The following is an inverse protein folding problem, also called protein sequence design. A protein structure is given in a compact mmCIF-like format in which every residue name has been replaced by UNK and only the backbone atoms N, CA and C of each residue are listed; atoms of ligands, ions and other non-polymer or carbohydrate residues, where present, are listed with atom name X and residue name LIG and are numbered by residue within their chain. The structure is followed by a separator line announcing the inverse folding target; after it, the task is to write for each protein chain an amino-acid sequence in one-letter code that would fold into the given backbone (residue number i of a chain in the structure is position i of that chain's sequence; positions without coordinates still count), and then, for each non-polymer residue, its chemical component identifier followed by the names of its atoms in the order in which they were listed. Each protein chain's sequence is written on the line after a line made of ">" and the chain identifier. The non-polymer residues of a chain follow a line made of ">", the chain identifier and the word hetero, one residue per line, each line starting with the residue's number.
data_IF_284002207338
#
_entry.id   IF_284002207338
#
_cell.length_a   1.000
_cell.length_b   1.000
_cell.length_c   1.000
_cell.angle_alpha   90.00
_cell.angle_beta   90.00
_cell.angle_gamma   90.00
#
_symmetry.space_group_name_H-M   'P 1'
#
loop_
_entity.id
_entity.type
_entity.pdbx_description
1 polymer ?
#
# COMPACT_ATOMS: atom_id res chain seq x y z
N UNK A 1 15.40 1.22 -0.65
CA UNK A 1 14.52 2.07 -1.49
C UNK A 1 14.16 2.91 -0.18
N UNK A 2 14.60 4.72 -0.39
CA UNK A 2 13.92 5.60 1.23
C UNK A 2 12.17 5.94 0.74
N UNK A 3 11.27 5.55 1.42
CA UNK A 3 9.79 5.35 1.08
C UNK A 3 9.84 7.27 0.90
N UNK A 4 11.01 8.22 1.14
CA UNK A 4 10.75 9.09 0.37
C UNK A 4 10.65 9.59 -1.12
N UNK A 5 11.68 8.87 -1.26
CA UNK A 5 12.00 8.63 -2.89
C UNK A 5 11.16 7.93 -3.72
N UNK A 6 10.56 6.74 -3.17
CA UNK A 6 9.00 6.64 -3.76
C UNK A 6 7.88 7.29 -3.41
N UNK A 7 7.76 8.11 -2.70
CA UNK A 7 6.70 8.98 -2.66
C UNK A 7 6.90 10.55 -3.97
N UNK A 8 8.16 10.56 -3.58
CA UNK A 8 8.24 11.37 -5.02
C UNK A 8 8.59 10.81 -6.40
N UNK A 9 8.66 9.80 -6.81
CA UNK A 9 8.45 8.99 -7.82
C UNK A 9 6.74 8.86 -8.14
N UNK A 10 6.15 9.06 -7.14
CA UNK A 10 4.66 8.53 -7.07
C UNK A 10 3.92 10.17 -7.24
N UNK A 11 5.00 11.20 -7.08
CA UNK A 11 4.26 12.48 -7.33
C UNK A 11 3.69 13.02 -5.60
N UNK A 12 3.67 12.22 -4.49
CA UNK A 12 2.94 12.26 -3.73
C UNK A 12 3.96 13.16 -2.53
N UNK A 13 4.97 13.81 -3.17
CA UNK A 13 6.39 14.85 -2.29
C UNK A 13 5.85 15.79 -1.43
N UNK A 14 4.65 16.68 -2.17
CA UNK A 14 4.03 17.36 -1.68
C UNK A 14 2.99 17.12 -0.52
N UNK A 15 2.87 15.67 -0.27
CA UNK A 15 1.95 15.56 1.02
C UNK A 15 2.50 14.80 2.42
N UNK A 16 3.56 15.66 2.75
CA UNK A 16 4.40 15.65 4.10
C UNK A 16 3.05 14.58 5.16
N UNK A 17 2.16 14.52 5.56
CA UNK A 17 1.17 14.26 6.05
C UNK A 17 0.93 12.51 5.91
N UNK A 18 0.97 12.45 4.31
CA UNK A 18 0.93 11.54 3.62
C UNK A 18 1.66 10.50 3.41
N UNK A 19 3.14 10.61 3.75
CA UNK A 19 4.44 10.48 3.95
C UNK A 19 4.59 9.95 5.27
N UNK A 20 4.01 10.71 5.92
CA UNK A 20 4.57 10.39 7.74
C UNK A 20 3.29 8.95 7.98
N UNK A 21 2.11 9.51 7.72
CA UNK A 21 1.14 8.21 7.01
C UNK A 21 1.50 6.94 6.74
N UNK A 22 2.12 7.44 5.87
CA UNK A 22 2.67 5.75 5.21
C UNK A 22 3.88 5.21 5.74
N UNK A 23 4.75 5.89 6.63
CA UNK A 23 5.66 5.46 7.23
C UNK A 23 5.20 4.61 8.74
N UNK A 24 4.07 4.65 9.13
CA UNK A 24 3.06 4.70 10.27
C UNK A 24 2.71 3.00 9.57
N UNK A 25 2.27 3.18 8.65
CA UNK A 25 1.59 1.72 8.06
C UNK A 25 2.78 0.71 7.66
N UNK A 26 4.32 1.80 7.34
CA UNK A 26 4.78 0.35 6.84
C UNK A 26 5.74 -0.09 7.97
N UNK A 27 5.85 0.59 9.00
CA UNK A 27 6.05 0.35 10.58
C UNK A 27 5.54 -0.94 10.97
N UNK A 28 3.81 -0.39 11.22
CA UNK A 28 2.90 -1.97 11.24
C UNK A 28 2.53 -3.23 10.25
N UNK A 29 3.31 -2.85 9.35
CA UNK A 29 3.25 -3.92 8.06
C UNK A 29 4.69 -4.49 8.73
N UNK A 30 6.02 -4.19 9.31
CA UNK A 30 6.91 -4.97 9.70
C UNK A 30 7.00 -5.62 10.74
N UNK A 31 5.75 -5.43 11.86
CA UNK A 31 5.47 -5.59 12.84
C UNK A 31 4.16 -6.85 12.42
N UNK A 32 3.45 -6.60 11.60
CA UNK A 32 2.38 -7.75 11.72
C UNK A 32 2.30 -8.69 10.54
N UNK A 33 3.62 -8.66 9.54
CA UNK A 33 3.99 -9.17 8.33
C UNK A 33 5.67 -9.63 8.06
N UNK A 34 5.74 -10.49 8.64
CA UNK A 34 7.18 -11.55 8.67
C UNK A 34 7.35 -11.22 6.82
N UNK A 35 8.45 -10.63 6.35
CA UNK A 35 8.70 -10.83 5.04
C UNK A 35 8.54 -12.30 4.11
N UNK A 36 8.36 -13.25 5.18
CA UNK A 36 8.16 -14.36 4.50
C UNK A 36 6.86 -14.85 4.31
N UNK A 37 5.85 -14.17 4.85
CA UNK A 37 4.46 -14.20 4.69
C UNK A 37 3.40 -13.98 3.57
N UNK A 38 4.04 -12.95 2.67
CA UNK A 38 3.53 -12.07 2.12
C UNK A 38 4.00 -12.60 0.56
N UNK A 39 5.37 -13.19 0.57
CA UNK A 39 6.20 -13.22 -0.96
C UNK A 39 6.37 -12.02 -1.31
N UNK A 40 6.05 -10.32 -1.30
CA UNK A 40 5.57 -9.11 -1.60
C UNK A 40 7.58 -8.34 -1.29
N UNK A 41 8.06 -7.74 -2.37
CA UNK A 41 9.59 -7.47 -2.09
C UNK A 41 9.07 -6.15 -1.46
N UNK A 42 10.32 -5.66 -0.33
CA UNK A 42 10.06 -4.70 0.34
C UNK A 42 9.94 -3.45 -0.64
N UNK A 43 9.96 -2.98 -1.75
CA UNK A 43 9.58 -1.95 -3.03
C UNK A 43 8.24 -2.05 -2.57
N UNK A 44 7.24 -2.74 -3.41
CA UNK A 44 6.10 -3.30 -3.61
C UNK A 44 5.21 -2.95 -1.61
N UNK A 45 5.13 -3.37 -1.09
CA UNK A 45 5.16 -3.19 0.85
C UNK A 45 4.91 -1.63 0.76
N UNK A 46 6.52 -0.93 0.23
CA UNK A 46 5.95 0.08 0.49
C UNK A 46 5.33 1.50 -0.35
N UNK A 47 4.94 0.97 -1.62
CA UNK A 47 3.91 1.29 -2.53
C UNK A 47 2.91 1.07 -2.43
N UNK A 48 2.13 -0.29 -1.96
CA UNK A 48 1.12 -0.19 -1.42
C UNK A 48 0.58 0.91 0.03
N UNK A 49 1.87 0.64 0.97
CA UNK A 49 1.36 1.28 2.12
C UNK A 49 1.64 2.92 1.06
N UNK A 50 1.73 3.30 1.03
CA UNK A 50 1.93 4.94 0.25
C UNK A 50 0.47 4.73 -0.89
N UNK A 51 -0.13 3.70 -0.98
CA UNK A 51 -1.87 3.89 -1.73
C UNK A 51 -2.29 3.72 -0.84
N UNK A 52 -2.55 2.80 0.24
CA UNK A 52 -3.56 2.55 1.63
C UNK A 52 -3.69 4.14 1.59
N UNK A 53 -1.80 4.94 2.39
CA UNK A 53 -2.47 6.15 2.81
C UNK A 53 -2.66 7.10 2.11
N UNK A 54 -2.70 7.01 0.42
CA UNK A 54 -3.51 7.95 -0.42
C UNK A 54 -5.03 7.76 0.14
N UNK A 55 -5.41 6.37 -0.02
CA UNK A 55 -6.95 6.34 -0.63
C UNK A 55 -7.26 6.30 0.86
N UNK A 56 -6.65 6.45 2.21
CA UNK A 56 -7.65 6.99 3.40
C UNK A 56 -7.22 8.07 3.76
N UNK A 57 -6.21 8.59 3.74
CA UNK A 57 -6.18 9.88 4.66
C UNK A 57 -5.11 10.71 3.30
N UNK A 58 -5.57 10.65 2.39
CA UNK A 58 -5.12 11.78 1.59
C UNK A 58 -6.35 12.24 0.06
N UNK A 59 -7.38 12.91 -0.17
CA UNK A 59 -7.99 13.37 -1.47
C UNK A 59 -7.41 13.50 -2.06
N UNK A 60 -6.80 12.21 -2.39
CA UNK A 60 -5.07 12.64 -3.49
C UNK A 60 -5.66 11.60 -4.64
N UNK A 61 -5.49 11.64 -6.08
CA UNK A 61 -5.73 10.81 -7.27
C UNK A 61 -4.17 10.46 -7.04
N UNK A 62 -4.47 8.64 -7.07
CA UNK A 62 -3.37 7.66 -6.36
C UNK A 62 -3.09 6.98 -8.08
N UNK A 63 -2.14 7.73 -8.50
CA UNK A 63 -2.14 6.65 -10.08
C UNK A 63 -1.50 5.34 -9.89
N UNK A 64 -2.35 4.49 -9.69
CA UNK A 64 -2.01 2.75 -9.43
C UNK A 64 -1.38 2.31 -10.81
N UNK A 65 -1.52 2.58 -11.94
CA UNK A 65 -0.74 2.23 -12.90
C UNK A 65 1.22 2.89 -12.49
N UNK A 66 1.11 3.78 -12.30
CA UNK A 66 2.65 4.00 -11.54
C UNK A 66 3.06 3.40 -10.64
N UNK A 67 2.34 2.89 -9.66
CA UNK A 67 2.48 2.23 -8.42
C UNK A 67 3.22 0.37 -8.86
N UNK A 68 1.91 0.08 -9.70
CA UNK A 68 2.08 -1.19 -10.60
C UNK A 68 3.73 -1.40 -11.41
N UNK A 69 4.02 -0.49 -12.07
CA UNK A 69 5.15 -0.26 -12.75
C UNK A 69 6.24 0.12 -11.91
N UNK A 70 6.21 0.78 -10.34
CA UNK A 70 7.50 1.12 -9.47
C UNK A 70 7.71 -0.28 -8.70
N UNK A 71 6.50 -1.05 -8.61
CA UNK A 71 6.58 -2.18 -7.62
C UNK A 71 7.33 -3.17 -8.48
N UNK A 72 7.07 -3.33 -9.71
CA UNK A 72 7.83 -4.41 -10.85
C UNK A 72 6.63 -5.63 -10.59
N UNK A 73 5.46 -5.88 -10.38
CA UNK A 73 4.73 -6.53 -9.90
C UNK A 73 3.58 -6.42 -11.23
N UNK A 74 2.98 -7.58 -11.54
CA UNK A 74 1.97 -7.84 -12.70
C UNK A 74 0.64 -7.09 -12.35
N UNK A 75 -0.32 -6.16 -12.47
CA UNK A 75 -1.04 -5.61 -12.05
C UNK A 75 -2.11 -6.33 -11.20
N UNK A 76 -2.74 -8.17 -11.76
CA UNK A 76 -3.24 -8.83 -10.70
C UNK A 76 -2.81 -8.93 -9.39
N UNK A 77 -1.16 -9.71 -9.33
CA UNK A 77 -0.07 -9.86 -8.49
C UNK A 77 -0.02 -8.93 -7.73
N UNK A 78 -0.38 -7.37 -8.15
CA UNK A 78 0.02 -5.95 -7.14
C UNK A 78 -1.61 -6.41 -6.47
N UNK A 79 -2.55 -6.14 -7.09
CA UNK A 79 -3.93 -5.87 -6.36
C UNK A 79 -4.36 -7.20 -5.55
N UNK A 80 -3.73 -8.34 -5.97
CA UNK A 80 -3.57 -9.41 -4.80
C UNK A 80 -3.15 -9.01 -2.86
N UNK A 81 -1.50 -8.27 -3.30
CA UNK A 81 -0.63 -8.02 -2.86
C UNK A 81 -1.12 -6.81 -1.76
N UNK A 82 -2.04 -6.04 -2.36
CA UNK A 82 -3.02 -4.94 -1.85
C UNK A 82 -3.76 -5.32 -1.18
N UNK A 83 -4.71 -6.02 -1.44
CA UNK A 83 -5.82 -6.40 -0.67
C UNK A 83 -5.17 -7.53 0.66
N UNK A 84 -4.12 -8.45 0.33
CA UNK A 84 -3.90 -8.70 1.42
C UNK A 84 -3.48 -7.62 2.70
N UNK A 85 -2.56 -6.31 2.07
CA UNK A 85 -1.74 -5.71 3.09
C UNK A 85 -3.06 -4.92 3.61
N UNK A 86 -4.15 -4.81 3.10
CA UNK A 86 -5.10 -4.24 3.46
C UNK A 86 -5.75 -4.77 4.47
N UNK A 87 -6.26 -6.27 4.24
CA UNK A 87 -6.84 -7.00 4.99
C UNK A 87 -5.63 -7.39 6.58
N UNK A 88 -4.73 -7.69 6.36
CA UNK A 88 -4.21 -7.69 7.67
C UNK A 88 -3.50 -6.99 8.16
N UNK A 89 -3.45 -5.62 7.98
CA UNK A 89 -3.53 -4.17 8.73
C UNK A 89 -5.28 -3.85 9.25
N UNK A 90 -5.92 -4.82 9.10
CA UNK A 90 -7.64 -4.37 9.15
C UNK A 90 -8.40 -3.41 8.76
N UNK A 91 -7.18 -2.93 7.98
CA UNK A 91 -7.99 -1.13 7.18
C UNK A 91 -8.90 -1.83 6.47
N UNK A 92 -9.85 -1.64 7.10
CA UNK A 92 -11.61 -1.98 6.87
C UNK A 92 -11.90 -0.99 5.38
N UNK A 93 -11.98 -1.81 3.82
CA UNK A 93 -12.56 -1.96 3.23
C UNK A 93 -13.87 -2.01 3.93
N UNK A 94 -14.68 -0.92 3.22
CA UNK A 94 -15.92 -1.74 3.62
C UNK A 94 -15.93 -2.68 2.63
N UNK A 95 -16.00 -4.46 4.12
CA UNK A 95 -16.12 -5.12 3.05
C UNK A 95 -17.77 -5.27 3.39
N UNK A 96 -18.70 -4.90 2.40
CA UNK A 96 -19.53 -5.03 2.11
C UNK A 96 -20.50 -6.58 2.20
N UNK A 97 -21.29 -7.26 2.94
CA UNK A 97 -21.60 -8.32 3.30
C UNK A 97 -21.45 -9.76 2.24
N UNK A 98 -21.15 -9.29 0.91
CA UNK A 98 -21.10 -10.03 -0.32
C UNK A 98 -19.63 -11.09 -0.51
N UNK A 99 -18.58 -10.25 0.31
CA UNK A 99 -17.77 -11.43 0.53
C UNK A 99 -17.61 -12.63 1.35
N UNK A 100 -18.97 -12.86 2.18
CA UNK A 100 -18.87 -13.12 3.28
C UNK A 100 -20.11 -14.65 2.88
N UNK A 101 -20.82 -14.54 1.42
CA UNK A 101 -21.81 -15.41 1.19
C UNK A 101 -21.52 -16.73 1.06
N UNK A 102 -20.71 -17.77 1.52
CA UNK A 102 -20.74 -18.97 1.32
C UNK A 102 -21.76 -19.26 1.04
#
# INVERSE_FOLDING_TARGET
>A
MDLSDIARKLGLSQHKMLIRKAAELRRLCYVQFDSSIIGVGEVCKTVICLEIAATRFGEVIFERQKAVKLSGKLEKAYIKSFNSLQNGLNIKTALDIKELGI
#
